data_IF_709130941098
#
_entry.id   IF_709130941098
#
_cell.length_a   1.000
_cell.length_b   1.000
_cell.length_c   1.000
_cell.angle_alpha   90.00
_cell.angle_beta   90.00
_cell.angle_gamma   90.00
#
_symmetry.space_group_name_H-M   'P 1'
#
loop_
_entity.id
_entity.type
_entity.pdbx_description
1 polymer ?
#
# COMPACT_ATOMS: atom_id res chain seq x y z
N UNK A 1 -29.94 -4.50 8.40
CA UNK A 1 -28.27 -4.22 8.48
C UNK A 1 -27.11 -4.84 6.80
N UNK A 2 -27.28 -4.41 6.34
CA UNK A 2 -26.20 -4.56 5.32
C UNK A 2 -24.65 -5.06 5.53
N UNK A 3 -24.73 -6.43 5.29
CA UNK A 3 -23.28 -7.14 5.62
C UNK A 3 -22.16 -6.80 4.43
N UNK A 4 -21.01 -6.55 4.13
CA UNK A 4 -20.32 -6.73 3.01
C UNK A 4 -19.18 -7.73 3.71
N UNK A 5 -19.39 -9.00 2.65
CA UNK A 5 -18.06 -9.38 3.12
C UNK A 5 -16.68 -9.01 2.99
N UNK A 6 -15.51 -9.49 3.62
CA UNK A 6 -14.44 -9.29 2.92
C UNK A 6 -14.44 -9.68 1.62
N UNK A 7 -13.34 -8.36 1.45
CA UNK A 7 -13.46 -8.55 -0.48
C UNK A 7 -11.89 -8.75 -0.88
N UNK A 8 -11.16 -9.38 -1.84
CA UNK A 8 -9.58 -9.52 -2.38
C UNK A 8 -9.64 -8.84 -3.85
N UNK A 9 -9.17 -7.76 -4.47
CA UNK A 9 -9.21 -7.41 -5.37
C UNK A 9 -7.49 -7.73 -5.76
N UNK A 10 -7.20 -8.64 -6.50
CA UNK A 10 -5.83 -9.28 -7.08
C UNK A 10 -5.42 -8.25 -8.24
N UNK A 11 -4.22 -8.00 -8.46
CA UNK A 11 -3.47 -6.94 -9.27
C UNK A 11 -4.17 -6.28 -10.38
N UNK A 12 -5.46 -5.20 -9.29
CA UNK A 12 -6.08 -4.43 -9.93
C UNK A 12 -5.28 -3.10 -10.44
N UNK A 13 -5.50 -2.82 -11.97
CA UNK A 13 -5.11 -1.65 -12.14
C UNK A 13 -5.62 -0.11 -11.87
N UNK A 14 -4.33 0.72 -11.99
CA UNK A 14 -4.13 2.09 -11.51
C UNK A 14 -4.91 2.96 -11.94
N UNK A 15 -5.88 2.43 -12.68
CA UNK A 15 -6.90 3.10 -13.53
C UNK A 15 -8.11 3.32 -12.18
N UNK A 16 -8.59 2.23 -12.15
CA UNK A 16 -9.35 1.79 -11.08
C UNK A 16 -9.61 2.01 -9.90
N UNK A 17 -11.15 2.67 -9.30
CA UNK A 17 -11.42 3.56 -8.64
C UNK A 17 -10.66 3.43 -7.10
N UNK A 18 -10.90 1.75 -6.91
CA UNK A 18 -10.24 1.00 -5.98
C UNK A 18 -8.61 1.24 -5.40
N UNK A 19 -7.99 1.71 -6.73
CA UNK A 19 -5.96 2.31 -6.31
C UNK A 19 -6.41 3.94 -5.94
N UNK A 20 -7.30 4.79 -6.11
CA UNK A 20 -7.33 6.09 -6.75
C UNK A 20 -7.41 6.98 -5.08
N UNK A 21 -9.04 6.09 -4.48
CA UNK A 21 -9.81 6.66 -3.42
C UNK A 21 -9.51 5.97 -2.54
N UNK A 22 -9.62 6.67 -1.43
CA UNK A 22 -9.75 5.62 0.08
C UNK A 22 -11.14 4.94 -0.07
N UNK A 23 -10.95 3.74 0.48
CA UNK A 23 -11.96 2.34 0.06
C UNK A 23 -12.86 2.57 1.32
N UNK A 24 -12.54 2.80 2.96
CA UNK A 24 -13.26 3.43 3.92
C UNK A 24 -14.11 1.78 4.09
N UNK A 25 -13.63 0.25 3.54
CA UNK A 25 -14.96 -0.71 3.43
C UNK A 25 -13.70 -2.36 3.56
N UNK A 26 -14.73 -2.94 3.73
CA UNK A 26 -13.95 -4.44 3.76
C UNK A 26 -13.38 -4.66 2.48
N UNK A 27 -13.06 -3.90 1.57
CA UNK A 27 -12.19 -4.37 0.22
C UNK A 27 -10.91 -4.42 0.84
N UNK A 28 -9.51 -5.32 0.17
CA UNK A 28 -8.51 -5.16 0.15
C UNK A 28 -7.55 -5.22 -1.50
N UNK A 29 -7.03 -4.30 -2.32
CA UNK A 29 -6.42 -4.41 -3.15
C UNK A 29 -5.39 -4.83 -3.13
N UNK A 30 -4.65 -6.42 -3.70
CA UNK A 30 -3.42 -6.70 -3.88
C UNK A 30 -2.74 -6.58 -4.64
N UNK A 31 -1.52 -5.62 -5.23
CA UNK A 31 -0.99 -5.74 -5.98
C UNK A 31 1.01 -6.59 -5.87
N UNK A 32 0.84 -7.24 -6.75
CA UNK A 32 2.33 -7.81 -6.69
C UNK A 32 3.80 -7.10 -7.41
N UNK A 33 4.16 -7.35 -6.74
CA UNK A 33 6.07 -6.67 -7.45
C UNK A 33 6.92 -7.52 -7.37
N UNK A 34 8.20 -7.72 -8.00
CA UNK A 34 9.22 -8.31 -7.90
C UNK A 34 10.15 -7.29 -7.80
N UNK A 35 10.56 -6.55 -7.65
CA UNK A 35 11.34 -5.48 -6.66
C UNK A 35 10.77 -4.25 -6.08
N UNK A 36 11.23 -4.39 -5.00
CA UNK A 36 11.46 -3.40 -3.88
C UNK A 36 11.25 -2.24 -3.81
N UNK A 37 12.15 -1.81 -4.74
CA UNK A 37 12.58 -0.52 -4.97
C UNK A 37 11.43 -0.10 -5.60
N UNK A 38 10.63 -0.52 -6.88
CA UNK A 38 9.59 -0.31 -7.84
C UNK A 38 8.29 -0.22 -6.81
N UNK A 39 8.15 -0.78 -5.87
CA UNK A 39 6.77 -0.85 -4.74
C UNK A 39 7.47 0.76 -3.72
N UNK A 40 8.53 0.60 -3.53
CA UNK A 40 9.15 2.34 -2.51
C UNK A 40 8.71 3.35 -3.69
N UNK A 41 9.05 3.40 -4.93
CA UNK A 41 8.74 4.59 -5.76
C UNK A 41 7.43 4.45 -6.25
N UNK A 42 6.73 3.66 -6.29
CA UNK A 42 4.55 3.51 -6.63
C UNK A 42 4.31 4.26 -5.39
N UNK A 43 4.73 3.77 -3.91
CA UNK A 43 4.45 4.42 -3.45
C UNK A 43 4.26 5.90 -3.21
N UNK A 44 5.95 6.56 -3.19
CA UNK A 44 6.09 7.82 -2.85
C UNK A 44 5.60 8.33 -4.07
N UNK A 45 5.28 7.90 -5.67
CA UNK A 45 4.73 8.50 -6.49
C UNK A 45 3.21 8.78 -6.28
N UNK A 46 2.67 8.66 -5.39
CA UNK A 46 1.24 9.01 -4.43
C UNK A 46 1.36 9.95 -3.68
N UNK A 47 -0.55 10.26 -3.22
CA UNK A 47 -0.17 10.67 -1.77
C UNK A 47 0.58 10.45 -0.42
N UNK A 48 0.61 11.52 0.32
CA UNK A 48 1.10 10.69 1.81
C UNK A 48 0.55 9.81 1.97
N UNK A 49 0.52 8.40 2.04
CA UNK A 49 -0.63 7.92 3.55
C UNK A 49 -0.27 8.80 5.11
N UNK A 50 -1.29 8.53 5.75
CA UNK A 50 -1.40 8.76 7.04
C UNK A 50 -0.69 7.72 7.69
N UNK A 51 -0.73 5.75 7.78
CA UNK A 51 0.64 5.16 8.38
C UNK A 51 0.38 4.11 7.17
N UNK A 52 1.74 3.93 7.21
CA UNK A 52 2.42 2.39 6.60
C UNK A 52 3.08 1.03 6.84
N UNK A 53 2.72 0.07 6.66
CA UNK A 53 3.02 -1.34 7.26
C UNK A 53 4.00 -2.23 6.55
N UNK A 54 5.07 -2.38 7.12
CA UNK A 54 6.09 -3.35 6.47
C UNK A 54 5.71 -4.70 7.27
N UNK A 55 5.90 -6.02 6.49
CA UNK A 55 6.14 -7.19 7.42
C UNK A 55 7.15 -7.78 6.42
N UNK A 56 8.37 -7.47 6.95
CA UNK A 56 9.70 -8.12 7.03
C UNK A 56 10.71 -8.51 7.48
N UNK A 57 11.70 -9.48 7.48
CA UNK A 57 12.62 -10.23 8.78
C UNK A 57 14.12 -9.60 8.08
N UNK A 58 13.74 -8.47 6.68
CA UNK A 58 15.15 -7.97 6.31
C UNK A 58 14.88 -6.26 6.70
N UNK A 59 16.29 -6.37 6.76
CA UNK A 59 16.81 -5.12 7.78
C UNK A 59 17.02 -4.12 6.86
N UNK A 60 17.46 -4.19 5.85
CA UNK A 60 17.75 -3.09 4.97
C UNK A 60 16.08 -2.86 4.34
N UNK A 61 15.35 -3.56 3.77
CA UNK A 61 14.08 -3.08 3.57
C UNK A 61 13.04 -2.10 4.70
N UNK A 62 13.54 -2.68 5.96
CA UNK A 62 13.27 -1.87 6.65
C UNK A 62 13.68 -0.31 6.78
N UNK A 63 15.19 -0.73 6.88
CA UNK A 63 15.80 0.92 6.52
C UNK A 63 15.39 2.13 5.48
N UNK A 64 14.80 0.80 4.39
CA UNK A 64 14.35 1.59 3.21
C UNK A 64 12.91 2.14 3.05
N UNK A 65 12.65 1.58 4.20
CA UNK A 65 11.08 1.36 4.31
C UNK A 65 10.58 2.77 5.25
N UNK A 66 11.54 3.01 6.50
CA UNK A 66 11.23 4.25 7.50
C UNK A 66 11.66 5.67 6.57
N UNK A 67 12.40 5.57 5.73
CA UNK A 67 12.86 6.58 4.89
C UNK A 67 11.50 7.19 4.08
N UNK A 68 10.37 5.96 3.38
CA UNK A 68 9.07 6.40 2.75
C UNK A 68 8.61 7.48 3.99
N UNK A 69 8.44 7.55 5.81
CA UNK A 69 7.61 8.09 6.34
C UNK A 69 8.78 9.35 6.46
N UNK A 70 8.24 10.58 6.49
CA UNK A 70 8.94 11.39 6.96
C UNK A 70 9.06 11.62 8.27
N UNK A 71 10.47 11.41 8.92
CA UNK A 71 9.90 11.79 10.45
C UNK A 71 9.75 12.37 11.06
N UNK A 72 8.80 12.23 12.01
CA UNK A 72 8.42 13.07 12.75
C UNK A 72 9.44 13.10 13.39
N UNK A 73 9.97 14.63 13.82
CA UNK A 73 10.94 15.18 14.52
C UNK A 73 9.79 15.55 15.94
#
# INVERSE_FOLDING_TARGET
>A
MHKIPPTLVLNPTDDMKIMQEEIFGPVLPVKEYDDFNETVSYVNSKERPLGLYLFSKDKDKEKRFLKILPLVE
#
